data_IF_051373549045
#
_entry.id   IF_051373549045
#
_cell.length_a   1.000
_cell.length_b   1.000
_cell.length_c   1.000
_cell.angle_alpha   90.00
_cell.angle_beta   90.00
_cell.angle_gamma   90.00
#
_symmetry.space_group_name_H-M   'P 1'
#
loop_
_entity.id
_entity.type
_entity.pdbx_description
1 polymer ?
#
# COMPACT_ATOMS: atom_id res chain seq x y z
N UNK A 1 -3.64 8.16 -16.30
CA UNK A 1 -2.29 8.27 -14.81
C UNK A 1 -2.45 7.30 -13.87
N UNK A 2 -1.79 6.67 -13.40
CA UNK A 2 -2.17 5.81 -12.14
C UNK A 2 -1.75 6.79 -10.88
N UNK A 3 -3.18 6.99 -10.89
CA UNK A 3 -2.91 8.37 -9.44
C UNK A 3 -2.01 8.16 -8.16
N UNK A 4 -2.19 6.82 -7.42
CA UNK A 4 -1.19 6.38 -6.42
C UNK A 4 0.58 6.05 -7.07
N UNK A 5 0.76 6.19 -8.18
CA UNK A 5 2.20 5.83 -8.68
C UNK A 5 2.49 7.02 -8.94
N UNK A 6 1.70 8.30 -9.22
CA UNK A 6 2.16 9.31 -9.17
C UNK A 6 2.08 9.91 -7.86
N UNK A 7 1.56 9.80 -6.69
CA UNK A 7 1.17 10.09 -4.83
C UNK A 7 3.20 9.70 -4.64
N UNK A 8 2.97 8.42 -5.02
CA UNK A 8 4.93 7.62 -4.51
C UNK A 8 5.70 8.57 -4.99
N UNK A 9 5.80 8.64 -6.51
CA UNK A 9 6.77 9.64 -6.99
C UNK A 9 7.16 11.18 -6.38
N UNK A 10 5.59 11.80 -6.06
CA UNK A 10 5.80 12.98 -5.27
C UNK A 10 6.07 12.71 -3.79
N UNK A 11 5.80 11.90 -3.10
CA UNK A 11 6.24 11.56 -1.64
C UNK A 11 7.45 11.26 -1.84
N UNK A 12 8.32 10.23 -2.54
CA UNK A 12 9.95 10.13 -3.32
C UNK A 12 10.33 11.22 -3.09
N UNK A 13 10.15 12.27 -4.45
CA UNK A 13 10.18 13.63 -4.09
C UNK A 13 10.41 14.40 -3.25
N UNK A 14 10.04 14.40 -2.35
CA UNK A 14 9.66 15.12 -0.82
C UNK A 14 10.18 14.70 0.37
N UNK A 15 10.82 13.62 -0.05
CA UNK A 15 11.71 12.62 0.78
C UNK A 15 10.90 12.15 1.72
N UNK A 16 9.36 12.29 1.52
CA UNK A 16 8.80 11.49 2.87
C UNK A 16 8.59 10.08 2.73
N UNK A 17 8.66 9.13 3.78
CA UNK A 17 9.35 7.72 3.78
C UNK A 17 7.62 7.34 3.62
N UNK A 18 7.74 6.05 2.93
CA UNK A 18 6.61 5.39 2.73
C UNK A 18 6.88 4.15 2.15
N UNK A 19 5.91 2.85 2.31
CA UNK A 19 6.10 1.63 1.80
C UNK A 19 5.02 1.43 1.02
N UNK A 20 5.20 0.76 -0.37
CA UNK A 20 4.50 0.75 -1.46
C UNK A 20 3.84 -1.02 -1.06
N UNK A 21 2.69 -1.04 -0.90
CA UNK A 21 1.94 -2.93 -0.85
C UNK A 21 1.34 -2.84 -2.02
N UNK A 22 1.98 -3.76 -2.79
CA UNK A 22 1.24 -4.70 -3.95
C UNK A 22 0.67 -6.37 -3.89
N UNK A 23 -0.36 -6.30 -4.09
CA UNK A 23 -1.40 -7.69 -4.20
C UNK A 23 -0.76 -8.54 -5.78
N UNK A 24 0.73 -9.49 -5.35
CA UNK A 24 1.25 -10.13 -6.23
C UNK A 24 0.69 -11.40 -6.91
N UNK A 25 -0.26 -12.00 -6.40
CA UNK A 25 -1.18 -13.20 -6.51
C UNK A 25 -2.21 -13.16 -5.41
N UNK A 26 -3.21 -14.07 -6.35
CA UNK A 26 -4.54 -14.57 -5.40
C UNK A 26 -4.88 -15.63 -5.40
N UNK A 27 -5.46 -16.11 -4.88
CA UNK A 27 -6.34 -17.84 -4.72
C UNK A 27 -7.71 -17.91 -4.41
N UNK A 28 -8.34 -18.75 -4.99
CA UNK A 28 -9.87 -18.23 -5.03
C UNK A 28 -10.45 -16.92 -5.07
N UNK A 29 -12.11 -16.95 -4.19
CA UNK A 29 -12.45 -15.33 -4.39
C UNK A 29 -12.05 -14.92 -3.39
N UNK A 30 -11.33 -13.68 -3.89
CA UNK A 30 -10.51 -12.62 -3.24
C UNK A 30 -11.40 -11.37 -3.60
N UNK A 31 -11.67 -10.13 -2.50
CA UNK A 31 -12.53 -9.13 -3.15
C UNK A 31 -11.19 -8.17 -3.88
N UNK A 32 -10.38 -8.14 -4.42
CA UNK A 32 -9.11 -7.35 -4.87
C UNK A 32 -8.42 -8.60 -5.39
N UNK A 33 -7.93 -8.15 -7.01
CA UNK A 33 -7.16 -8.82 -8.26
C UNK A 33 -5.44 -8.47 -8.16
N UNK A 34 -4.96 -8.96 -8.45
CA UNK A 34 -3.45 -9.14 -8.87
C UNK A 34 -3.24 -7.48 -9.08
N UNK A 35 -2.21 -6.81 -8.70
CA UNK A 35 -1.89 -5.58 -8.88
C UNK A 35 -2.75 -4.26 -8.18
N UNK A 36 -3.60 -4.73 -7.55
CA UNK A 36 -4.27 -3.71 -6.26
C UNK A 36 -2.89 -3.08 -5.51
N UNK A 37 -3.06 -1.90 -5.25
CA UNK A 37 -1.94 -1.22 -4.58
C UNK A 37 -2.36 -0.36 -3.21
N UNK A 38 -1.46 -0.09 -2.32
CA UNK A 38 -1.92 0.66 -0.97
C UNK A 38 -0.34 1.40 -0.80
N UNK A 39 -0.44 3.17 -0.55
CA UNK A 39 0.79 3.58 0.17
C UNK A 39 0.06 3.37 1.67
N UNK A 40 1.81 3.30 2.40
CA UNK A 40 1.39 3.41 4.22
C UNK A 40 2.54 4.20 4.12
N UNK A 41 1.91 5.74 5.14
CA UNK A 41 3.37 6.56 4.97
C UNK A 41 3.46 6.22 6.86
N UNK A 42 4.61 6.84 7.38
CA UNK A 42 5.23 6.36 8.59
C UNK A 42 4.78 7.30 9.69
N UNK A 43 3.43 7.96 9.06
CA UNK A 43 2.40 8.52 10.30
C UNK A 43 0.87 7.35 10.52
N UNK A 44 1.18 6.58 9.80
CA UNK A 44 0.05 5.49 9.89
C UNK A 44 -1.06 5.91 8.35
N UNK A 45 -0.68 6.99 8.12
CA UNK A 45 -1.94 7.13 6.56
C UNK A 45 -1.61 6.17 6.04
N UNK A 46 -2.74 6.26 4.91
CA UNK A 46 -2.76 5.39 3.69
C UNK A 46 -3.53 5.94 2.41
N UNK A 47 -3.28 5.80 1.66
CA UNK A 47 -3.34 5.87 0.41
C UNK A 47 -3.84 4.92 -0.88
N UNK A 48 -5.17 4.89 -1.53
CA UNK A 48 -5.42 3.40 -1.73
C UNK A 48 -5.75 1.62 -1.17
N UNK A 49 -6.19 0.82 -1.65
CA UNK A 49 -6.34 -0.36 -0.65
C UNK A 49 -6.64 -1.58 -1.53
N UNK A 50 -5.77 -2.48 -0.43
CA UNK A 50 -5.33 -3.95 -1.09
C UNK A 50 -6.57 -4.95 -0.75
N UNK A 51 -7.85 -4.41 -0.43
CA UNK A 51 -8.96 -4.80 -0.31
C UNK A 51 -9.89 -4.94 1.34
N UNK A 52 -9.13 -4.30 1.92
CA UNK A 52 -9.66 -3.58 3.56
C UNK A 52 -9.86 -5.07 4.19
N UNK A 53 -10.66 -4.81 5.28
CA UNK A 53 -10.30 -5.80 6.21
C UNK A 53 -8.94 -6.48 6.96
N UNK A 54 -9.53 -7.45 7.80
CA UNK A 54 -8.15 -8.44 8.67
C UNK A 54 -6.70 -7.54 7.86
N UNK A 55 -6.64 -8.57 6.60
CA UNK A 55 -5.60 -8.72 5.92
C UNK A 55 -5.05 -7.28 5.84
N UNK A 56 -5.68 -6.30 5.32
CA UNK A 56 -5.12 -5.24 5.10
C UNK A 56 -4.52 -4.70 6.24
N UNK A 57 -5.17 -4.67 7.51
CA UNK A 57 -4.62 -4.19 8.64
C UNK A 57 -2.98 -5.04 9.09
N UNK A 58 -3.42 -6.14 8.95
CA UNK A 58 -1.81 -6.63 8.68
C UNK A 58 -0.67 -6.44 7.89
N UNK A 59 -1.15 -6.17 6.81
CA UNK A 59 -0.22 -5.78 5.60
C UNK A 59 0.29 -3.93 6.28
N UNK A 60 -0.34 -3.11 6.32
CA UNK A 60 -0.22 -1.98 6.79
C UNK A 60 0.70 -1.62 8.33
N UNK A 61 0.37 -2.76 9.07
CA UNK A 61 1.65 -3.38 10.41
C UNK A 61 2.88 -3.72 10.03
N UNK A 62 3.16 -4.40 8.90
CA UNK A 62 4.13 -5.05 8.34
C UNK A 62 4.81 -3.97 7.47
N UNK A 63 3.88 -3.15 6.56
CA UNK A 63 4.52 -1.97 5.63
C UNK A 63 5.15 -0.85 6.88
N UNK A 64 4.71 -0.71 8.31
CA UNK A 64 4.75 0.26 9.27
C UNK A 64 6.47 -0.44 10.08
N UNK A 65 6.75 -1.67 10.04
CA UNK A 65 7.90 -2.16 10.06
C UNK A 65 9.23 -2.03 9.69
N UNK A 66 9.07 -2.22 8.19
CA UNK A 66 9.78 -2.15 7.49
C UNK A 66 10.02 0.25 6.87
N UNK A 67 9.94 0.89 7.70
CA UNK A 67 9.93 1.89 7.39
C UNK A 67 10.06 2.78 9.19
N UNK A 68 11.09 1.70 10.33
CA UNK A 68 11.78 2.02 11.01
C UNK A 68 12.95 2.16 10.58
#
# INVERSE_FOLDING_TARGET
MDALLDELIAARRARKPCALVTVAATRGSVPREPGAKMLVYRDGLTSGTIGGGKFEALAIADALACLR
#
